data_IF_340364998403
#
_entry.id   IF_340364998403
#
_cell.length_a   1.000
_cell.length_b   1.000
_cell.length_c   1.000
_cell.angle_alpha   90.00
_cell.angle_beta   90.00
_cell.angle_gamma   90.00
#
_symmetry.space_group_name_H-M   'P 1'
#
loop_
_entity.id
_entity.type
_entity.pdbx_description
1 polymer ?
#
# COMPACT_ATOMS: atom_id res chain seq x y z
N UNK A 1 1.45 -2.12 2.21
CA UNK A 1 0.86 -1.54 3.34
C UNK A 1 0.27 -0.50 2.79
N UNK A 2 -1.32 -0.05 2.47
CA UNK A 2 -2.18 1.23 1.96
C UNK A 2 -1.62 2.26 2.79
N UNK A 3 -1.24 3.59 2.23
CA UNK A 3 -1.69 4.65 3.27
C UNK A 3 0.04 5.28 3.50
N UNK A 4 0.76 4.72 2.74
CA UNK A 4 2.70 4.69 2.98
C UNK A 4 2.48 6.33 2.28
N UNK A 5 3.11 7.52 2.66
CA UNK A 5 3.50 8.55 1.97
C UNK A 5 5.30 8.61 1.13
N UNK A 6 5.60 8.19 0.05
CA UNK A 6 6.60 8.72 -0.65
C UNK A 6 6.95 10.09 -0.62
N UNK A 7 7.97 10.47 0.08
CA UNK A 7 8.63 12.06 -0.51
C UNK A 7 9.67 11.97 -1.79
N UNK A 8 9.06 12.45 -3.21
CA UNK A 8 9.64 12.62 -3.93
C UNK A 8 10.75 14.29 -4.22
N UNK A 9 12.05 14.24 -3.72
CA UNK A 9 12.59 15.40 -3.64
C UNK A 9 12.31 16.32 -4.70
N UNK A 10 12.31 17.65 -4.67
CA UNK A 10 12.63 18.06 -6.21
C UNK A 10 11.87 17.99 -7.40
N UNK A 11 10.61 16.94 -7.29
CA UNK A 11 9.43 16.83 -8.38
C UNK A 11 8.15 17.56 -7.71
N UNK A 12 8.02 18.45 -6.87
CA UNK A 12 6.66 19.12 -6.72
C UNK A 12 6.66 20.14 -7.20
N UNK A 13 5.65 20.99 -6.98
CA UNK A 13 5.58 22.33 -7.57
C UNK A 13 7.18 23.39 -7.56
N UNK A 14 7.39 24.40 -9.10
CA UNK A 14 8.11 25.52 -9.00
C UNK A 14 7.71 26.46 -8.27
N UNK A 15 8.55 27.20 -7.63
CA UNK A 15 8.10 28.29 -7.37
C UNK A 15 8.03 29.75 -8.00
N UNK A 16 6.99 30.35 -8.31
CA UNK A 16 6.77 31.59 -9.49
C UNK A 16 7.95 32.18 -8.89
N UNK A 17 8.05 32.83 -7.28
CA UNK A 17 9.31 33.39 -6.73
C UNK A 17 10.27 32.77 -6.47
N UNK A 18 10.61 31.69 -6.65
CA UNK A 18 11.95 31.15 -6.07
C UNK A 18 12.89 30.20 -7.16
N UNK A 19 13.96 30.18 -7.67
CA UNK A 19 14.27 28.79 -8.77
C UNK A 19 13.94 27.61 -8.12
N UNK A 20 13.57 27.43 -6.99
CA UNK A 20 13.55 25.97 -5.68
C UNK A 20 12.35 25.38 -6.43
N UNK A 21 12.29 23.96 -6.49
CA UNK A 21 11.71 22.91 -7.24
C UNK A 21 11.21 22.37 -5.30
N UNK A 22 9.84 22.30 -5.09
CA UNK A 22 9.28 21.78 -4.18
C UNK A 22 9.24 20.05 -4.04
N UNK A 23 8.27 19.39 -2.86
CA UNK A 23 8.65 18.29 -2.88
C UNK A 23 7.36 17.44 -3.30
N UNK A 24 7.73 16.44 -4.16
CA UNK A 24 5.84 15.68 -4.08
C UNK A 24 5.91 14.16 -3.14
N UNK A 25 4.25 14.73 -2.74
CA UNK A 25 3.91 13.42 -1.50
C UNK A 25 3.30 12.62 -2.63
N UNK A 26 3.49 11.59 -2.67
CA UNK A 26 2.41 10.23 -3.25
C UNK A 26 2.46 9.15 -2.29
N UNK A 27 0.73 9.11 -1.91
CA UNK A 27 0.40 8.44 -0.92
C UNK A 27 -0.09 7.37 -1.99
N UNK A 28 0.83 5.93 -1.27
CA UNK A 28 0.70 4.86 -2.12
C UNK A 28 -1.08 4.13 -1.50
N UNK A 29 -2.27 3.89 -2.23
CA UNK A 29 -3.46 2.97 -1.95
C UNK A 29 -3.63 1.91 -2.59
N UNK A 30 -3.92 1.17 -1.91
CA UNK A 30 -4.14 -0.49 -2.78
C UNK A 30 -5.59 -0.53 -2.69
N UNK A 31 -6.00 -0.66 -3.92
CA UNK A 31 -7.38 -0.95 -4.44
C UNK A 31 -7.69 -2.57 -3.98
N UNK A 32 -8.57 -3.28 -3.37
CA UNK A 32 -8.88 -4.22 -3.69
C UNK A 32 -9.98 -4.71 -5.00
N UNK A 33 -9.70 -5.95 -5.82
CA UNK A 33 -10.33 -5.50 -6.93
C UNK A 33 -12.10 -6.55 -6.62
N UNK A 34 -12.88 -5.82 -7.14
CA UNK A 34 -14.16 -6.15 -6.86
C UNK A 34 -14.68 -7.07 -8.48
N UNK A 35 -15.16 -7.82 -7.98
CA UNK A 35 -15.75 -8.85 -9.32
C UNK A 35 -14.65 -9.68 -10.22
N UNK A 36 -14.52 -10.63 -8.47
CA UNK A 36 -13.32 -11.80 -9.36
C UNK A 36 -13.65 -12.71 -10.05
N UNK A 37 -12.96 -13.26 -11.16
CA UNK A 37 -13.40 -15.15 -11.60
C UNK A 37 -13.33 -16.10 -10.84
N UNK A 38 -13.47 -17.43 -11.15
CA UNK A 38 -12.98 -18.26 -10.27
C UNK A 38 -11.68 -18.59 -10.37
N UNK A 39 -10.52 -18.21 -10.73
CA UNK A 39 -9.30 -18.64 -10.90
C UNK A 39 -8.62 -17.53 -10.06
N UNK A 40 -9.31 -16.60 -10.05
CA UNK A 40 -8.90 -15.41 -9.18
C UNK A 40 -8.92 -15.66 -8.27
N UNK A 41 -10.45 -15.43 -7.65
CA UNK A 41 -11.23 -16.59 -6.37
C UNK A 41 -10.26 -17.71 -5.92
N UNK A 42 -9.98 -18.32 -6.52
CA UNK A 42 -9.20 -19.57 -5.60
C UNK A 42 -7.84 -19.24 -5.86
N UNK A 43 -6.65 -18.53 -6.23
CA UNK A 43 -5.50 -17.86 -6.14
C UNK A 43 -5.86 -17.08 -4.63
N UNK A 44 -6.38 -16.36 -4.63
CA UNK A 44 -6.60 -15.17 -3.33
C UNK A 44 -6.77 -16.56 -2.45
N UNK A 45 -7.75 -17.57 -2.10
CA UNK A 45 -8.38 -18.11 -1.18
C UNK A 45 -6.87 -19.26 -1.05
N UNK A 46 -6.20 -19.20 -2.07
CA UNK A 46 -4.73 -20.25 -1.63
C UNK A 46 -3.82 -19.29 -0.90
N UNK A 47 -3.89 -18.02 -1.34
CA UNK A 47 -3.11 -17.23 -0.66
C UNK A 47 -3.17 -16.81 1.06
N UNK A 48 -4.70 -16.76 0.66
CA UNK A 48 -5.04 -16.63 2.49
C UNK A 48 -4.62 -17.62 3.35
N UNK A 49 -4.57 -18.99 2.86
CA UNK A 49 -4.02 -19.83 3.02
C UNK A 49 -2.68 -19.84 3.77
N UNK A 50 -1.92 -19.39 3.06
CA UNK A 50 -0.55 -19.19 3.35
C UNK A 50 -0.67 -18.31 4.76
N UNK A 51 -1.48 -17.38 4.88
CA UNK A 51 -1.04 -16.69 6.37
C UNK A 51 -1.95 -17.30 7.65
N UNK A 52 -1.63 -18.75 7.73
CA UNK A 52 -2.06 -19.79 8.83
C UNK A 52 -0.75 -20.03 9.07
N UNK A 53 -0.93 -19.97 10.91
CA UNK A 53 -0.04 -21.10 11.51
C UNK A 53 0.45 -19.72 12.36
N UNK A 54 1.71 -19.95 13.12
CA UNK A 54 2.50 -19.09 13.85
C UNK A 54 3.65 -17.69 13.48
N UNK A 55 3.78 -17.85 12.32
CA UNK A 55 4.26 -16.76 11.36
C UNK A 55 3.20 -15.73 10.69
N UNK A 56 1.94 -15.82 10.72
CA UNK A 56 0.89 -14.83 10.04
C UNK A 56 0.82 -13.76 10.78
N UNK A 57 1.59 -13.47 11.99
CA UNK A 57 1.61 -12.26 12.59
C UNK A 57 2.47 -11.61 12.22
N UNK A 58 3.24 -12.08 11.11
CA UNK A 58 4.73 -11.24 11.01
C UNK A 58 4.05 -10.43 9.83
N UNK A 59 2.52 -10.70 9.19
CA UNK A 59 2.23 -10.38 7.94
C UNK A 59 1.82 -9.49 7.97
N UNK A 60 0.88 -9.69 9.36
CA UNK A 60 -0.71 -8.82 9.50
C UNK A 60 -0.39 -8.21 10.67
N UNK A 61 0.32 -6.72 10.28
CA UNK A 61 0.74 -6.14 11.18
C UNK A 61 -0.34 -5.15 11.91
N UNK A 62 -1.59 -4.89 10.81
CA UNK A 62 -3.26 -4.11 11.15
C UNK A 62 -3.80 -5.37 12.28
N UNK A 63 -3.77 -6.56 12.58
CA UNK A 63 -4.84 -7.32 12.76
C UNK A 63 -4.28 -8.00 14.06
N UNK A 64 -3.09 -7.31 14.65
CA UNK A 64 -2.69 -7.67 16.09
C UNK A 64 -2.46 -6.40 17.22
N UNK A 65 -2.47 -5.48 16.58
CA UNK A 65 -2.94 -3.65 17.06
C UNK A 65 -4.13 -2.82 16.96
N UNK A 66 -4.73 -2.51 17.95
CA UNK A 66 -5.81 -1.94 18.13
C UNK A 66 -5.91 -0.11 17.64
N UNK A 67 -5.19 0.19 17.05
CA UNK A 67 -5.11 1.34 16.53
C UNK A 67 -4.69 1.36 14.86
#
# INVERSE_FOLDING_TARGET
QTGKLFRLRGKGVRSVRSRSEGDLYCRVVVETPVNLTTEQRKLLEQFETTFTGEEARKHSPKSATFI
#
